data_IF_551963168409
#
_entry.id   IF_551963168409
#
_cell.length_a   1.000
_cell.length_b   1.000
_cell.length_c   1.000
_cell.angle_alpha   90.00
_cell.angle_beta   90.00
_cell.angle_gamma   90.00
#
_symmetry.space_group_name_H-M   'P 1'
#
loop_
_entity.id
_entity.type
_entity.pdbx_description
1 polymer ?
#
# COMPACT_ATOMS: atom_id res chain seq x y z
N UNK A 1 -11.45 -6.69 -11.20
CA UNK A 1 -10.45 -6.02 -12.47
C UNK A 1 -9.53 -7.13 -12.55
N UNK A 2 -8.41 -6.81 -12.82
CA UNK A 2 -7.31 -7.37 -13.30
C UNK A 2 -6.17 -7.92 -12.15
N UNK A 3 -6.48 -6.87 -11.16
CA UNK A 3 -4.94 -6.50 -10.22
C UNK A 3 -3.59 -5.95 -11.10
N UNK A 4 -3.73 -5.36 -12.44
CA UNK A 4 -2.14 -4.80 -13.05
C UNK A 4 -2.30 -3.54 -12.10
N UNK A 5 -3.44 -2.45 -11.65
CA UNK A 5 -2.69 -1.07 -11.17
C UNK A 5 -2.78 -1.63 -9.76
N UNK A 6 -2.92 -2.75 -8.65
CA UNK A 6 -2.76 -2.78 -7.47
C UNK A 6 -1.08 -3.29 -7.86
N UNK A 7 -0.88 -4.21 -8.49
CA UNK A 7 0.43 -4.98 -8.52
C UNK A 7 1.50 -3.73 -8.87
N UNK A 8 1.23 -3.10 -9.80
CA UNK A 8 2.00 -1.85 -10.38
C UNK A 8 2.43 -0.60 -9.18
N UNK A 9 1.22 -0.23 -8.14
CA UNK A 9 1.38 0.28 -7.08
C UNK A 9 2.54 -0.14 -6.14
N UNK A 10 2.00 -1.90 -5.52
CA UNK A 10 2.96 -2.69 -4.44
C UNK A 10 4.10 -2.77 -5.22
N UNK A 11 4.55 -2.88 -6.05
CA UNK A 11 5.68 -3.06 -6.76
C UNK A 11 6.52 -1.79 -6.41
N UNK A 12 5.50 -0.59 -6.69
CA UNK A 12 6.52 0.86 -6.46
C UNK A 12 6.77 1.01 -5.04
N UNK A 13 5.91 0.90 -3.89
CA UNK A 13 5.71 1.42 -2.66
C UNK A 13 6.58 0.63 -1.70
N UNK A 14 6.80 -1.08 -2.23
CA UNK A 14 8.30 -1.72 -1.66
C UNK A 14 9.37 -1.38 -1.65
N UNK A 15 9.70 -0.64 -2.90
CA UNK A 15 11.31 0.14 -2.99
C UNK A 15 11.25 1.67 -2.76
N UNK A 16 10.39 2.41 -2.51
CA UNK A 16 10.41 3.59 -2.11
C UNK A 16 10.69 3.76 -0.90
N UNK A 17 11.81 5.01 -0.56
CA UNK A 17 12.84 5.12 0.42
C UNK A 17 12.04 5.80 1.41
N UNK A 18 10.66 6.62 1.27
CA UNK A 18 9.96 7.04 2.33
C UNK A 18 8.93 5.60 3.02
N UNK A 19 8.75 4.66 2.28
CA UNK A 19 7.76 3.69 2.79
C UNK A 19 8.45 2.57 3.77
N UNK A 20 7.61 3.03 5.04
CA UNK A 20 8.09 2.25 6.17
C UNK A 20 7.75 0.62 6.07
N UNK A 21 6.00 0.18 6.00
CA UNK A 21 5.63 -0.48 5.53
C UNK A 21 4.26 -0.54 4.40
N UNK A 22 3.92 -1.75 3.95
CA UNK A 22 2.70 -1.25 3.87
C UNK A 22 1.96 -2.74 3.75
N UNK A 23 0.76 -2.88 4.14
CA UNK A 23 -0.45 -3.76 3.74
C UNK A 23 -1.36 -3.56 2.59
N UNK A 24 -2.55 -4.47 2.73
CA UNK A 24 -3.82 -4.73 1.73
C UNK A 24 -4.64 -3.66 2.81
N UNK A 25 -5.79 -3.80 1.98
CA UNK A 25 -7.02 -2.73 2.97
C UNK A 25 -7.70 -3.61 3.55
N UNK A 26 -8.34 -3.68 4.56
CA UNK A 26 -8.70 -4.53 5.66
C UNK A 26 -10.45 -4.22 5.28
N UNK A 27 -11.44 -5.01 5.28
CA UNK A 27 -12.83 -5.25 4.95
C UNK A 27 -13.44 -3.66 4.69
N UNK A 28 -13.40 -3.09 5.96
CA UNK A 28 -14.25 -1.39 5.89
C UNK A 28 -13.03 -0.53 5.40
N UNK A 29 -12.01 -0.75 4.85
CA UNK A 29 -11.26 0.02 4.45
C UNK A 29 -11.30 0.09 2.87
N UNK A 30 -11.36 -0.78 2.37
CA UNK A 30 -11.97 -1.28 0.49
C UNK A 30 -11.60 -2.27 0.32
N UNK A 31 -10.82 -3.26 0.93
CA UNK A 31 -9.74 -4.40 0.96
C UNK A 31 -8.93 -4.88 0.14
N UNK A 32 -8.90 -5.83 -0.65
CA UNK A 32 -7.55 -6.07 -1.54
C UNK A 32 -7.35 -5.14 -2.61
N UNK A 33 -8.46 -4.44 -3.24
CA UNK A 33 -8.32 -3.70 -4.00
C UNK A 33 -7.32 -2.40 -3.25
N UNK A 34 -7.55 -2.01 -2.04
CA UNK A 34 -6.39 -1.04 -1.18
C UNK A 34 -5.43 -1.13 -0.92
N UNK A 35 -4.27 -0.34 -1.12
CA UNK A 35 -2.49 -0.42 -0.44
C UNK A 35 -2.80 0.34 0.28
N UNK A 36 -2.71 -0.10 1.52
CA UNK A 36 -2.08 0.90 2.69
C UNK A 36 -0.79 1.07 3.12
N UNK A 37 -0.26 2.42 2.90
CA UNK A 37 1.18 2.65 3.01
C UNK A 37 1.56 3.36 4.58
N UNK A 38 2.42 2.96 5.26
CA UNK A 38 2.82 3.56 6.50
C UNK A 38 4.02 4.05 6.20
N UNK A 39 4.60 5.36 5.96
CA UNK A 39 5.15 6.23 6.01
C UNK A 39 6.51 6.61 6.90
N UNK A 40 8.01 6.49 6.60
CA UNK A 40 9.32 6.77 7.85
C UNK A 40 8.29 8.41 8.36
N UNK A 41 8.36 8.54 9.45
CA UNK A 41 8.10 9.55 9.96
C UNK A 41 6.65 10.42 10.28
N UNK A 42 6.10 9.48 9.92
CA UNK A 42 4.63 9.89 10.22
C UNK A 42 4.72 9.09 11.94
N UNK A 43 4.64 10.30 12.54
CA UNK A 43 4.68 10.12 14.42
C UNK A 43 3.11 10.62 14.89
N UNK A 44 2.41 10.28 15.46
CA UNK A 44 1.10 10.83 15.77
C UNK A 44 1.13 11.40 17.06
#
# INVERSE_FOLDING_TARGET
>A
GTGALRAAVRNEVRKHPLVKSYREGEPGEGGDGVTVVYLVGQES
#
